data_IF_571673176923
#
_entry.id   IF_571673176923
#
_cell.length_a   1.000
_cell.length_b   1.000
_cell.length_c   1.000
_cell.angle_alpha   90.00
_cell.angle_beta   90.00
_cell.angle_gamma   90.00
#
_symmetry.space_group_name_H-M   'P 1'
#
loop_
_entity.id
_entity.type
_entity.pdbx_description
1 polymer ?
#
# COMPACT_ATOMS: atom_id res chain seq x y z
N UNK A 1 -27.22 1.47 3.42
CA UNK A 1 -27.76 2.00 2.03
C UNK A 1 -28.29 3.80 2.21
N UNK A 2 -27.48 4.38 2.80
CA UNK A 2 -28.10 5.53 3.42
C UNK A 2 -26.60 6.66 3.36
N UNK A 3 -26.75 7.29 1.79
CA UNK A 3 -26.06 8.71 1.77
C UNK A 3 -26.06 8.97 1.14
N UNK A 4 -27.64 8.83 0.29
CA UNK A 4 -28.20 10.10 -0.35
C UNK A 4 -29.36 10.81 0.32
N UNK A 5 -29.23 12.10 0.08
CA UNK A 5 -29.87 13.12 0.74
C UNK A 5 -29.07 14.25 1.15
N UNK A 6 -29.71 15.61 1.99
CA UNK A 6 -28.96 16.45 2.68
C UNK A 6 -28.60 16.27 3.49
N UNK A 7 -27.09 16.05 3.99
CA UNK A 7 -26.66 15.90 5.29
C UNK A 7 -25.41 16.98 5.87
N UNK A 8 -25.39 17.32 7.56
CA UNK A 8 -24.70 17.94 7.29
C UNK A 8 -22.94 17.41 7.61
N UNK A 9 -22.27 17.95 7.28
CA UNK A 9 -20.54 17.07 7.29
C UNK A 9 -19.48 17.76 8.19
N UNK A 10 -20.18 18.62 8.64
CA UNK A 10 -19.34 19.08 9.61
C UNK A 10 -18.16 18.40 10.42
N UNK A 11 -18.63 17.01 10.76
CA UNK A 11 -17.95 16.35 11.86
C UNK A 11 -16.87 15.49 11.05
N UNK A 12 -17.26 15.42 9.77
CA UNK A 12 -15.99 15.01 8.59
C UNK A 12 -15.08 15.69 7.95
N UNK A 13 -15.15 17.07 8.65
CA UNK A 13 -14.30 18.40 7.37
C UNK A 13 -13.47 18.96 8.29
N UNK A 14 -12.28 18.90 8.19
CA UNK A 14 -11.74 20.24 8.92
C UNK A 14 -12.40 21.70 8.48
N UNK A 15 -12.58 22.63 9.29
CA UNK A 15 -13.38 23.81 9.18
C UNK A 15 -12.68 25.08 8.73
N UNK A 16 -13.40 25.56 8.11
CA UNK A 16 -12.29 26.95 7.40
C UNK A 16 -13.28 28.11 7.88
N UNK A 17 -12.60 29.14 8.41
CA UNK A 17 -13.38 29.85 8.72
C UNK A 17 -14.22 30.56 7.74
N UNK A 18 -13.61 31.11 6.99
CA UNK A 18 -14.67 31.29 5.33
C UNK A 18 -15.56 30.44 5.19
N UNK A 19 -16.03 29.47 6.01
CA UNK A 19 -17.27 28.66 5.17
C UNK A 19 -18.32 28.55 6.17
N UNK A 20 -19.71 29.34 6.07
CA UNK A 20 -20.89 29.35 6.33
C UNK A 20 -21.76 28.77 5.92
N UNK A 21 -21.75 28.07 5.22
CA UNK A 21 -22.46 26.81 4.90
C UNK A 21 -22.25 25.00 4.74
N UNK A 22 -22.85 24.41 6.25
CA UNK A 22 -22.34 23.06 5.90
C UNK A 22 -23.02 21.96 5.47
N UNK A 23 -24.28 22.25 5.01
CA UNK A 23 -24.99 21.77 4.16
C UNK A 23 -24.43 21.51 2.53
N UNK A 24 -23.81 20.13 2.19
CA UNK A 24 -22.53 20.48 1.09
C UNK A 24 -23.27 19.07 -0.17
N UNK A 25 -23.04 19.12 -1.28
CA UNK A 25 -22.40 18.00 -1.86
C UNK A 25 -21.34 18.24 -2.09
N UNK A 26 -20.82 16.96 -1.95
CA UNK A 26 -19.39 16.85 -1.70
C UNK A 26 -18.18 17.64 -2.55
N UNK A 27 -17.58 18.14 -2.53
CA UNK A 27 -16.19 19.02 -2.59
C UNK A 27 -14.40 18.02 -2.05
N UNK A 28 -13.94 17.84 -3.17
CA UNK A 28 -12.50 17.42 -2.70
C UNK A 28 -12.09 16.90 -1.57
N UNK A 29 -11.66 17.83 -0.38
CA UNK A 29 -11.23 17.69 0.91
C UNK A 29 -11.71 16.93 2.02
N UNK A 30 -13.32 16.78 1.63
CA UNK A 30 -14.54 16.58 2.13
C UNK A 30 -14.22 14.85 2.19
N UNK A 31 -13.83 14.61 0.93
CA UNK A 31 -13.67 13.02 0.79
C UNK A 31 -12.96 11.93 1.33
N UNK A 32 -11.63 12.79 1.48
CA UNK A 32 -10.64 12.02 2.40
C UNK A 32 -10.61 11.20 3.81
N UNK A 33 -11.18 12.31 4.81
CA UNK A 33 -11.87 12.37 6.25
C UNK A 33 -12.89 11.34 5.79
N UNK A 34 -14.16 11.44 5.45
CA UNK A 34 -15.04 10.30 5.00
C UNK A 34 -14.10 9.26 4.77
N UNK A 35 -12.97 8.79 3.84
CA UNK A 35 -12.87 7.93 3.76
C UNK A 35 -12.10 6.92 4.85
N UNK A 36 -11.31 8.13 5.88
CA UNK A 36 -10.83 7.54 6.92
C UNK A 36 -11.84 6.78 7.63
N UNK A 37 -12.72 7.34 7.95
CA UNK A 37 -13.62 6.89 8.70
C UNK A 37 -14.27 6.02 8.31
N UNK A 38 -14.66 5.87 7.23
CA UNK A 38 -15.02 4.58 6.71
C UNK A 38 -14.38 3.37 6.28
N UNK A 39 -12.60 3.26 6.36
CA UNK A 39 -12.01 2.66 6.25
C UNK A 39 -11.36 2.29 7.90
N UNK A 40 -11.96 2.78 8.93
CA UNK A 40 -11.58 2.32 10.03
C UNK A 40 -13.07 1.19 10.24
N UNK A 41 -13.89 1.81 10.04
CA UNK A 41 -15.38 0.87 10.24
C UNK A 41 -14.99 -0.15 9.37
N UNK A 42 -14.99 -0.15 7.99
CA UNK A 42 -14.39 -1.72 7.11
C UNK A 42 -13.76 -2.35 7.87
N UNK A 43 -12.55 -2.39 8.36
CA UNK A 43 -11.41 -2.57 9.29
C UNK A 43 -11.67 -3.33 10.55
N UNK A 44 -13.29 -3.02 10.63
CA UNK A 44 -13.81 -3.22 12.08
C UNK A 44 -12.92 -2.78 13.34
N UNK A 45 -12.32 -1.78 13.09
CA UNK A 45 -11.91 -0.86 14.23
C UNK A 45 -12.92 0.09 15.09
N UNK A 46 -13.89 0.44 13.93
CA UNK A 46 -14.95 1.12 14.60
C UNK A 46 -16.54 0.26 14.01
N UNK A 47 -17.57 0.97 15.23
CA UNK A 47 -18.57 0.33 14.50
C UNK A 47 -19.32 0.89 13.54
N UNK A 48 -20.60 0.19 13.06
CA UNK A 48 -20.79 0.58 11.53
C UNK A 48 -21.78 1.91 12.46
N UNK A 49 -22.33 2.03 13.34
CA UNK A 49 -23.40 3.15 13.58
C UNK A 49 -22.88 4.33 13.98
N UNK A 50 -21.18 4.05 13.89
CA UNK A 50 -20.50 5.33 14.50
C UNK A 50 -20.43 6.43 13.34
N UNK A 51 -21.12 6.12 12.00
CA UNK A 51 -21.43 6.70 10.70
C UNK A 51 -22.79 7.77 10.97
N UNK A 52 -23.82 7.18 11.92
CA UNK A 52 -25.04 7.69 11.94
C UNK A 52 -24.84 9.03 13.10
N UNK A 53 -24.04 8.69 14.21
CA UNK A 53 -23.58 9.52 15.36
C UNK A 53 -22.98 10.96 15.20
N UNK A 54 -21.93 10.48 14.00
CA UNK A 54 -21.29 11.60 13.12
C UNK A 54 -21.82 12.47 12.39
N UNK A 55 -22.89 11.59 11.62
CA UNK A 55 -24.07 12.38 10.73
C UNK A 55 -24.79 13.77 11.71
N UNK A 56 -24.65 13.47 13.12
CA UNK A 56 -25.23 14.06 14.09
C UNK A 56 -24.74 14.76 14.51
N UNK A 57 -25.25 16.23 14.13
CA UNK A 57 -24.56 17.44 14.73
C UNK A 57 -24.71 17.60 16.34
N UNK A 58 -25.77 17.30 16.47
CA UNK A 58 -26.35 17.21 18.39
C UNK A 58 -25.96 16.83 19.02
N UNK A 59 -25.16 15.04 18.31
CA UNK A 59 -24.81 14.54 19.02
C UNK A 59 -22.85 14.25 19.74
N UNK A 60 -22.78 15.12 17.95
CA UNK A 60 -21.02 15.31 18.31
C UNK A 60 -20.98 16.88 17.45
N UNK A 61 -20.91 17.20 18.76
CA UNK A 61 -20.35 18.85 18.57
C UNK A 61 -19.59 19.07 18.00
N UNK A 62 -18.16 18.42 17.54
CA UNK A 62 -17.09 18.00 16.94
C UNK A 62 -16.47 17.14 16.45
N UNK A 63 -15.84 17.75 15.28
CA UNK A 63 -14.76 16.23 14.25
C UNK A 63 -14.30 15.13 15.65
N UNK A 64 -14.13 14.26 15.00
CA UNK A 64 -13.62 13.23 15.77
C UNK A 64 -12.22 13.45 15.36
N UNK A 65 -11.14 13.23 16.06
CA UNK A 65 -9.69 13.09 15.71
C UNK A 65 -9.36 11.90 15.05
N UNK A 66 -9.50 11.84 13.53
CA UNK A 66 -8.88 10.65 12.86
C UNK A 66 -8.07 11.03 11.75
N UNK A 67 -7.34 10.80 11.20
CA UNK A 67 -6.54 10.67 10.36
C UNK A 67 -7.05 11.05 9.42
N UNK A 68 -6.25 11.91 8.11
CA UNK A 68 -6.96 12.25 6.88
C UNK A 68 -6.56 10.71 6.52
N UNK A 69 -7.08 10.18 5.43
CA UNK A 69 -7.05 9.12 4.01
C UNK A 69 -5.74 9.57 3.46
N UNK A 70 -4.58 8.40 2.90
CA UNK A 70 -4.08 9.22 2.23
C UNK A 70 -4.83 10.05 0.67
N UNK A 71 -3.81 10.66 0.25
CA UNK A 71 -4.11 11.49 -0.99
C UNK A 71 -3.88 10.47 -2.41
N UNK A 72 -2.95 9.89 -2.57
CA UNK A 72 -2.82 9.00 -3.30
C UNK A 72 -3.87 7.96 -4.26
N UNK A 73 -4.66 7.76 -3.33
CA UNK A 73 -5.40 6.93 -4.35
C UNK A 73 -7.46 7.54 -4.55
N UNK A 74 -7.11 8.91 -4.31
CA UNK A 74 -8.20 9.97 -4.88
C UNK A 74 -7.95 10.34 -6.62
N UNK A 75 -8.96 9.89 -7.25
CA UNK A 75 -9.03 10.13 -7.81
C UNK A 75 -10.51 10.92 -9.04
N UNK A 76 -10.17 12.05 -9.33
CA UNK A 76 -11.68 12.90 -10.30
C UNK A 76 -12.11 12.15 -11.34
N UNK A 77 -12.76 11.07 -11.30
CA UNK A 77 -13.28 10.10 -12.50
C UNK A 77 -13.71 11.18 -13.58
N UNK A 78 -14.89 11.92 -12.96
CA UNK A 78 -15.47 12.62 -14.00
C UNK A 78 -16.38 13.69 -13.74
N UNK A 79 -16.02 14.61 -14.73
CA UNK A 79 -16.85 16.06 -14.52
C UNK A 79 -17.81 15.96 -15.21
N UNK A 80 -18.68 16.71 -14.72
CA UNK A 80 -19.87 17.38 -15.45
C UNK A 80 -20.38 18.76 -15.30
N UNK A 81 -20.25 19.03 -16.88
CA UNK A 81 -21.25 20.75 -17.20
C UNK A 81 -22.37 20.90 -17.94
N UNK A 82 -23.01 21.91 -17.45
CA UNK A 82 -24.69 21.91 -18.37
C UNK A 82 -23.84 21.99 -19.94
N UNK A 83 -24.46 21.66 -20.67
CA UNK A 83 -24.11 21.72 -22.03
C UNK A 83 -24.36 22.89 -22.90
N UNK A 84 -25.01 24.17 -22.25
CA UNK A 84 -25.44 25.49 -22.87
C UNK A 84 -23.75 26.04 -21.95
N UNK A 85 -23.06 25.63 -21.50
CA UNK A 85 -21.46 26.18 -21.18
C UNK A 85 -20.33 25.68 -21.93
N UNK A 86 -20.63 24.89 -22.52
CA UNK A 86 -19.47 23.89 -23.16
C UNK A 86 -19.16 24.49 -24.55
N UNK A 87 -18.14 24.43 -25.14
CA UNK A 87 -18.01 24.50 -26.56
C UNK A 87 -16.84 23.04 -26.52
N UNK A 88 -17.30 22.56 -26.59
CA UNK A 88 -15.70 21.66 -27.23
C UNK A 88 -15.30 22.05 -28.55
N UNK A 89 -14.12 22.19 -28.07
CA UNK A 89 -13.46 21.65 -29.81
C UNK A 89 -12.91 20.54 -30.18
N UNK A 90 -12.59 20.53 -31.32
CA UNK A 90 -11.68 18.95 -31.72
C UNK A 90 -10.59 19.79 -31.26
N UNK A 91 -10.09 18.25 -30.54
CA UNK A 91 -8.83 18.40 -30.29
C UNK A 91 -7.41 17.69 -30.99
N UNK A 92 -6.23 18.40 -31.16
CA UNK A 92 -5.45 17.95 -32.05
C UNK A 92 -4.89 16.36 -30.92
N UNK A 93 -4.91 15.25 -32.11
CA UNK A 93 -4.46 13.94 -31.35
C UNK A 93 -3.60 14.13 -30.50
N UNK A 94 -2.32 14.81 -30.52
CA UNK A 94 -1.27 14.97 -29.96
C UNK A 94 -1.61 14.86 -28.38
N UNK A 95 -2.68 15.69 -27.34
CA UNK A 95 -3.11 15.17 -26.26
C UNK A 95 -3.33 14.20 -25.78
N UNK A 96 -4.17 13.24 -26.67
CA UNK A 96 -4.77 11.89 -26.37
C UNK A 96 -3.57 11.20 -26.27
N UNK A 97 -2.69 11.09 -26.92
CA UNK A 97 -1.57 10.32 -26.89
C UNK A 97 -0.41 10.74 -25.91
N UNK A 98 -0.39 11.98 -25.28
CA UNK A 98 0.40 12.20 -24.59
C UNK A 98 -0.31 11.41 -23.26
N UNK A 99 -1.13 11.53 -23.06
CA UNK A 99 -2.21 11.37 -22.20
C UNK A 99 -2.02 9.92 -21.78
N UNK A 100 -1.93 8.71 -22.76
CA UNK A 100 -2.26 7.43 -23.05
C UNK A 100 -0.62 7.11 -22.77
N UNK A 101 0.54 8.04 -23.36
CA UNK A 101 1.50 7.73 -22.81
C UNK A 101 2.08 8.03 -21.50
N UNK A 102 1.96 8.86 -20.85
CA UNK A 102 2.19 8.72 -19.34
C UNK A 102 0.98 7.57 -18.51
N UNK A 103 -0.22 7.85 -19.09
CA UNK A 103 -0.66 6.02 -18.36
C UNK A 103 0.22 4.85 -18.36
N UNK A 104 0.71 5.18 -19.72
CA UNK A 104 1.42 3.34 -20.27
C UNK A 104 2.77 3.35 -18.42
N UNK A 105 3.04 4.92 -19.09
CA UNK A 105 4.58 4.88 -18.20
C UNK A 105 4.44 4.33 -16.49
N UNK A 106 3.40 5.00 -16.24
CA UNK A 106 2.70 4.83 -14.80
C UNK A 106 2.29 3.55 -14.66
N UNK A 107 1.59 2.48 -15.75
CA UNK A 107 1.11 1.35 -15.45
C UNK A 107 2.55 0.43 -15.31
N UNK A 108 3.51 0.36 -16.50
CA UNK A 108 4.69 -0.03 -16.29
C UNK A 108 5.77 0.20 -14.97
N UNK A 109 5.74 1.25 -14.23
CA UNK A 109 6.69 1.78 -13.03
C UNK A 109 5.78 0.90 -11.70
N UNK A 110 4.40 0.71 -11.86
CA UNK A 110 3.42 0.41 -10.62
C UNK A 110 3.90 -1.64 -11.37
N UNK A 111 3.93 -1.77 -11.98
CA UNK A 111 3.97 -3.57 -12.26
C UNK A 111 5.49 -3.75 -11.82
N UNK A 112 6.65 -2.85 -12.17
CA UNK A 112 7.65 -3.22 -12.25
C UNK A 112 8.31 -3.49 -10.49
N UNK A 113 7.56 -1.84 -9.28
CA UNK A 113 7.52 -1.79 -8.01
C UNK A 113 6.68 -3.23 -7.46
N UNK A 114 5.71 -3.53 -8.02
CA UNK A 114 4.66 -4.53 -7.33
C UNK A 114 5.67 -5.71 -7.50
N UNK A 115 6.48 -6.19 -9.02
CA UNK A 115 7.14 -7.57 -8.99
C UNK A 115 8.70 -7.61 -7.51
N UNK A 116 9.00 -6.53 -7.75
CA UNK A 116 9.92 -6.16 -6.64
C UNK A 116 9.68 -6.19 -5.36
N UNK A 117 8.43 -5.70 -5.07
CA UNK A 117 7.95 -5.78 -3.45
C UNK A 117 7.53 -7.59 -3.26
N UNK A 118 7.27 -8.53 -4.16
CA UNK A 118 6.69 -9.26 -3.69
C UNK A 118 8.12 -10.24 -4.52
N UNK A 119 8.90 -9.98 -4.65
CA UNK A 119 10.22 -10.90 -4.74
C UNK A 119 11.21 -10.76 -3.86
N UNK A 120 11.14 -9.21 -3.35
CA UNK A 120 11.68 -9.25 -1.92
C UNK A 120 10.94 -9.70 -0.72
N UNK A 121 9.68 -9.84 -0.63
CA UNK A 121 9.03 -10.69 0.47
C UNK A 121 9.31 -11.89 -0.03
N UNK A 122 9.04 -12.61 -0.90
CA UNK A 122 9.32 -14.00 -1.18
C UNK A 122 10.95 -14.21 -0.67
N UNK A 123 11.89 -13.27 -1.15
CA UNK A 123 13.03 -13.81 -0.29
C UNK A 123 13.48 -13.99 1.16
N UNK A 124 12.88 -12.71 2.07
CA UNK A 124 12.68 -12.67 3.47
C UNK A 124 11.78 -13.86 4.29
N UNK A 125 10.87 -14.50 3.38
CA UNK A 125 10.27 -15.76 3.82
C UNK A 125 10.79 -16.85 3.31
N UNK A 126 11.91 -17.38 2.41
CA UNK A 126 12.96 -18.05 2.20
C UNK A 126 14.03 -18.30 3.23
N UNK A 127 14.22 -16.91 3.35
CA UNK A 127 15.52 -16.14 4.49
C UNK A 127 15.00 -16.85 5.68
N UNK A 128 14.10 -16.92 6.38
CA UNK A 128 13.01 -17.35 7.64
C UNK A 128 13.92 -18.79 8.39
N UNK A 129 14.81 -18.06 9.29
CA UNK A 129 16.01 -19.41 9.86
C UNK A 129 15.81 -20.65 9.30
N UNK A 130 16.85 -21.53 9.10
CA UNK A 130 16.86 -22.63 9.33
C UNK A 130 16.50 -23.60 10.67
N UNK A 131 15.32 -23.84 10.53
CA UNK A 131 15.65 -25.12 12.42
C UNK A 131 16.84 -25.61 12.58
N UNK A 132 16.75 -25.09 14.09
CA UNK A 132 18.48 -25.82 14.44
C UNK A 132 18.94 -26.97 13.45
N UNK A 133 18.12 -27.78 12.97
CA UNK A 133 18.17 -29.16 12.04
C UNK A 133 19.09 -28.60 11.04
N UNK A 134 19.15 -27.41 10.34
CA UNK A 134 20.00 -27.05 9.43
C UNK A 134 21.26 -26.38 9.73
N UNK A 135 21.46 -26.11 11.00
CA UNK A 135 23.31 -25.83 11.58
C UNK A 135 23.07 -26.62 11.53
N UNK A 136 23.18 -27.80 12.33
CA UNK A 136 24.04 -29.05 12.68
C UNK A 136 24.00 -30.04 11.32
N UNK A 137 22.72 -29.90 10.12
CA UNK A 137 23.69 -30.77 9.46
C UNK A 137 24.53 -29.98 8.18
N UNK A 138 24.74 -28.86 8.28
CA UNK A 138 25.93 -28.18 7.91
C UNK A 138 27.60 -27.88 8.36
N UNK A 139 27.44 -28.06 9.58
CA UNK A 139 28.16 -28.16 10.91
C UNK A 139 29.24 -29.99 10.32
N UNK A 140 28.35 -31.07 10.40
CA UNK A 140 28.53 -32.09 10.00
C UNK A 140 28.89 -32.37 8.78
N UNK A 141 28.67 -31.92 7.51
CA UNK A 141 28.99 -32.01 6.41
C UNK A 141 30.51 -31.15 6.24
N UNK A 142 30.82 -30.10 7.43
CA UNK A 142 32.09 -29.61 6.91
C UNK A 142 33.67 -30.37 7.55
N UNK A 143 33.02 -30.98 8.96
CA UNK A 143 33.59 -32.15 9.62
C UNK A 143 34.21 -33.13 8.70
N UNK A 144 33.13 -33.64 7.92
CA UNK A 144 33.16 -34.79 7.49
C UNK A 144 34.90 -34.20 6.06
N UNK A 145 34.53 -33.51 5.54
CA UNK A 145 35.42 -32.73 4.85
C UNK A 145 36.73 -32.90 5.44
N UNK A 146 36.91 -32.10 6.42
CA UNK A 146 37.81 -32.53 7.10
C UNK A 146 38.77 -33.30 7.78
N UNK A 147 37.86 -34.15 8.23
CA UNK A 147 38.62 -35.38 8.12
C UNK A 147 39.11 -36.54 7.06
N UNK A 148 38.38 -36.28 5.79
CA UNK A 148 38.57 -36.51 4.49
C UNK A 148 40.00 -36.21 4.08
N UNK A 149 40.31 -34.79 4.40
CA UNK A 149 42.00 -34.04 3.95
C UNK A 149 42.64 -34.70 4.77
N UNK A 150 42.06 -34.54 6.58
CA UNK A 150 43.39 -35.19 6.95
C UNK A 150 43.77 -36.37 6.92
N UNK A 151 42.78 -37.45 6.47
CA UNK A 151 42.98 -38.94 6.13
C UNK A 151 44.06 -38.67 5.33
N UNK A 152 44.11 -38.07 3.90
CA UNK A 152 44.42 -38.31 2.71
C UNK A 152 45.80 -37.37 2.87
N UNK A 153 46.24 -36.54 4.36
CA UNK A 153 47.76 -36.17 4.11
C UNK A 153 48.15 -37.13 5.24
N UNK A 154 47.52 -37.57 5.87
CA UNK A 154 48.62 -38.58 6.70
C UNK A 154 48.73 -40.24 6.04
N UNK A 155 47.98 -40.48 4.77
CA UNK A 155 48.68 -41.84 3.67
C UNK A 155 49.27 -41.03 2.79
N UNK A 156 49.36 -39.93 2.35
CA UNK A 156 50.49 -39.05 1.60
C UNK A 156 51.61 -39.00 2.64
N UNK A 157 51.82 -39.05 3.86
CA UNK A 157 53.24 -38.97 4.83
C UNK A 157 53.65 -40.14 5.13
N UNK A 158 52.90 -41.47 4.99
CA UNK A 158 53.27 -42.50 5.13
C UNK A 158 53.84 -43.65 3.77
N UNK A 159 53.18 -42.57 2.97
CA UNK A 159 54.10 -43.12 1.85
C UNK A 159 55.15 -42.70 1.42
N UNK A 160 56.00 -41.69 1.97
CA UNK A 160 57.20 -41.19 1.80
C UNK A 160 58.29 -41.93 2.93
N UNK A 161 58.21 -42.80 3.63
CA UNK A 161 58.72 -43.48 4.34
C UNK A 161 59.82 -44.64 4.12
N UNK A 162 59.65 -45.08 2.65
CA UNK A 162 60.25 -46.56 2.59
C UNK A 162 60.87 -46.36 1.82
N UNK A 163 61.83 -45.70 1.19
CA UNK A 163 63.18 -46.24 0.77
C UNK A 163 64.30 -46.04 1.80
N UNK A 164 64.60 -47.25 1.45
CA UNK A 164 66.27 -47.95 1.96
C UNK A 164 66.28 -48.41 1.26
#
# INVERSE_FOLDING_TARGET
>A
MVSSGEHDYRNFCKLDPNVSSFVRRISAFEVRCMVATLFLVGSGREAPSLVDSLLDVQQCPARPCYDMAPDAPLLLHSIGYPEARLRWTPHADESLSAVAALWRREAEAATLRSAMLLTMRSSLLSARRPTADGVEAKAATHEAKRARREARQQAEAAAGGTRD
#
